data_IF_113589032226
#
_entry.id   IF_113589032226
#
_cell.length_a   1.000
_cell.length_b   1.000
_cell.length_c   1.000
_cell.angle_alpha   90.00
_cell.angle_beta   90.00
_cell.angle_gamma   90.00
#
_symmetry.space_group_name_H-M   'P 1'
#
loop_
_entity.id
_entity.type
_entity.pdbx_description
1 polymer ?
#
# COMPACT_ATOMS: atom_id res chain seq x y z
N UNK A 1 -17.19 -3.63 29.34
CA UNK A 1 -18.48 -2.82 29.76
C UNK A 1 -18.46 -2.16 28.11
N UNK A 2 -17.57 -2.13 27.57
CA UNK A 2 -18.02 -1.36 25.91
C UNK A 2 -18.88 -2.06 24.96
N UNK A 3 -18.28 -3.39 24.95
CA UNK A 3 -19.90 -4.02 23.67
C UNK A 3 -21.27 -4.29 24.31
N UNK A 4 -21.62 -4.44 25.49
CA UNK A 4 -23.54 -4.47 25.60
C UNK A 4 -24.18 -3.52 25.39
N UNK A 5 -23.16 -1.91 25.35
CA UNK A 5 -24.04 -0.77 25.36
C UNK A 5 -24.92 -0.74 23.54
N UNK A 6 -23.66 -1.08 22.80
CA UNK A 6 -24.27 -0.72 21.59
C UNK A 6 -25.21 -2.03 21.13
N UNK A 7 -25.33 -3.41 22.02
CA UNK A 7 -26.16 -3.88 21.16
C UNK A 7 -27.95 -3.42 21.85
N UNK A 8 -28.04 -2.23 22.56
CA UNK A 8 -29.69 -2.27 22.96
C UNK A 8 -30.38 -1.37 21.99
N UNK A 9 -29.04 -0.59 21.12
CA UNK A 9 -29.44 0.86 20.08
C UNK A 9 -29.96 0.59 18.80
N UNK A 10 -31.18 0.72 17.90
CA UNK A 10 -31.50 1.05 17.30
C UNK A 10 -30.48 0.91 15.86
N UNK A 11 -30.29 -0.20 15.00
CA UNK A 11 -29.45 -0.07 14.22
C UNK A 11 -28.55 0.96 13.89
N UNK A 12 -29.75 1.92 13.28
CA UNK A 12 -29.05 2.70 12.62
C UNK A 12 -28.49 3.88 13.63
N UNK A 13 -28.75 4.00 14.85
CA UNK A 13 -28.35 5.27 15.84
C UNK A 13 -27.01 4.59 15.89
N UNK A 14 -26.54 3.36 16.09
CA UNK A 14 -25.53 2.32 16.56
C UNK A 14 -24.62 2.42 15.93
N UNK A 15 -25.15 2.69 14.16
CA UNK A 15 -23.97 2.58 13.00
C UNK A 15 -23.21 4.12 13.27
N UNK A 16 -24.41 5.15 13.10
CA UNK A 16 -23.97 6.27 13.21
C UNK A 16 -22.91 6.36 14.24
N UNK A 17 -23.06 6.08 15.72
CA UNK A 17 -21.95 6.33 16.76
C UNK A 17 -20.90 5.41 16.36
N UNK A 18 -21.02 4.34 15.39
CA UNK A 18 -19.37 3.55 14.98
C UNK A 18 -18.67 3.92 13.99
N UNK A 19 -19.61 4.92 13.14
CA UNK A 19 -19.03 5.33 12.00
C UNK A 19 -18.19 6.78 12.64
N UNK A 20 -19.25 7.57 13.35
CA UNK A 20 -18.40 8.99 14.11
C UNK A 20 -17.00 8.61 14.40
N UNK A 21 -16.86 7.56 15.47
CA UNK A 21 -16.06 7.35 16.22
C UNK A 21 -14.83 6.68 15.57
N UNK A 22 -14.97 6.07 14.19
CA UNK A 22 -13.82 5.69 12.98
C UNK A 22 -13.32 6.95 12.47
N UNK A 23 -13.89 7.84 12.46
CA UNK A 23 -13.21 9.45 11.53
C UNK A 23 -12.72 10.12 12.71
N UNK A 24 -13.05 9.73 14.26
CA UNK A 24 -12.02 10.65 15.46
C UNK A 24 -11.01 9.79 15.36
N UNK A 25 -10.91 8.49 14.78
CA UNK A 25 -9.96 7.59 15.57
C UNK A 25 -8.47 7.70 14.29
N UNK A 26 -9.64 7.60 12.96
CA UNK A 26 -8.74 8.28 11.75
C UNK A 26 -8.32 9.92 12.07
N UNK A 27 -8.90 10.99 12.05
CA UNK A 27 -8.70 12.44 12.82
C UNK A 27 -7.08 12.05 13.88
N UNK A 28 -7.06 11.11 14.90
CA UNK A 28 -6.37 11.53 15.95
C UNK A 28 -4.97 10.39 15.13
N UNK A 29 -5.17 9.24 14.70
CA UNK A 29 -4.34 8.98 13.76
C UNK A 29 -3.39 10.01 12.88
N UNK A 30 -3.81 10.61 11.66
CA UNK A 30 -3.38 11.68 11.09
C UNK A 30 -2.68 12.81 11.80
N UNK A 31 -3.55 13.03 12.92
CA UNK A 31 -2.73 14.06 13.87
C UNK A 31 -1.51 13.54 14.73
N UNK A 32 -1.70 12.13 15.12
CA UNK A 32 -0.56 11.90 15.95
C UNK A 32 0.75 11.53 14.41
N UNK A 33 0.56 11.05 13.25
CA UNK A 33 1.25 10.42 12.31
C UNK A 33 2.61 12.28 12.21
N UNK A 34 1.61 13.25 11.48
CA UNK A 34 2.19 14.26 11.41
C UNK A 34 2.79 15.19 12.21
N UNK A 35 2.76 14.47 13.63
CA UNK A 35 2.95 15.16 14.72
C UNK A 35 5.15 14.43 14.78
N UNK A 36 4.60 13.11 15.26
CA UNK A 36 5.83 12.01 15.12
C UNK A 36 6.60 11.67 14.21
N UNK A 37 6.08 11.97 12.44
CA UNK A 37 6.57 11.29 11.67
C UNK A 37 8.19 12.03 11.31
N UNK A 38 8.31 13.26 11.52
CA UNK A 38 9.39 14.44 11.11
C UNK A 38 10.76 14.00 11.99
N UNK A 39 10.04 13.32 13.00
CA UNK A 39 11.06 13.74 14.39
C UNK A 39 11.94 11.88 14.46
N UNK A 40 11.19 11.43 14.19
CA UNK A 40 11.61 9.54 14.15
C UNK A 40 12.16 9.22 13.14
N UNK A 41 13.78 8.80 13.04
CA UNK A 41 14.59 7.77 12.53
C UNK A 41 15.28 7.59 13.12
N UNK A 42 15.14 6.01 13.94
CA UNK A 42 16.35 5.14 14.40
C UNK A 42 17.11 4.72 13.39
N UNK A 43 16.88 5.41 12.22
CA UNK A 43 17.75 4.26 10.89
C UNK A 43 18.93 5.82 10.50
N UNK A 44 20.18 5.66 10.78
CA UNK A 44 20.89 6.27 10.84
C UNK A 44 22.19 5.86 9.34
N UNK A 45 21.47 4.46 8.99
CA UNK A 45 22.15 4.31 7.61
C UNK A 45 22.24 5.46 6.31
N UNK A 46 23.13 5.71 6.13
CA UNK A 46 22.88 6.74 4.76
C UNK A 46 22.85 6.05 3.52
N UNK A 47 21.85 6.54 2.65
CA UNK A 47 22.07 6.46 1.79
C UNK A 47 23.39 6.43 0.96
N UNK A 48 24.18 4.99 0.07
CA UNK A 48 25.73 5.70 -0.58
C UNK A 48 25.10 6.68 -1.27
N UNK A 49 26.58 7.24 -1.30
CA UNK A 49 26.60 9.08 -2.20
C UNK A 49 26.51 8.58 -3.25
N UNK A 50 26.34 7.68 -4.09
CA UNK A 50 26.18 6.68 -5.43
C UNK A 50 24.77 6.17 -5.10
N UNK A 51 23.38 7.11 -5.15
CA UNK A 51 22.27 6.20 -4.51
C UNK A 51 22.01 5.67 -6.23
N UNK A 52 21.81 4.25 -5.48
CA UNK A 52 21.30 3.01 -6.69
C UNK A 52 19.62 3.91 -7.54
N UNK A 53 19.64 3.05 -8.27
CA UNK A 53 18.42 3.45 -9.16
C UNK A 53 16.89 3.07 -8.80
N UNK A 54 15.97 3.97 -8.65
CA UNK A 54 14.76 3.26 -7.81
C UNK A 54 13.32 4.20 -8.96
N UNK A 55 12.63 2.57 -9.46
CA UNK A 55 11.61 2.88 -9.71
C UNK A 55 10.39 2.72 -8.73
N UNK A 56 9.55 3.98 -8.05
CA UNK A 56 8.18 3.61 -7.36
C UNK A 56 7.02 3.58 -8.68
N UNK A 57 6.58 2.25 -8.46
CA UNK A 57 5.23 1.64 -9.41
C UNK A 57 4.08 1.88 -8.44
N UNK A 58 3.19 3.01 -9.28
CA UNK A 58 2.07 2.93 -8.62
C UNK A 58 0.86 2.48 -9.93
N UNK A 59 -0.30 1.39 -9.79
CA UNK A 59 -1.29 1.21 -10.50
C UNK A 59 -2.18 2.00 -10.01
N UNK A 60 -3.48 2.12 -11.50
CA UNK A 60 -4.22 3.18 -10.91
C UNK A 60 -5.13 2.80 -11.82
N UNK A 61 -6.96 2.89 -11.24
CA UNK A 61 -8.44 2.67 -11.61
C UNK A 61 -9.06 3.20 -11.16
N UNK A 62 -9.51 4.97 -11.49
CA UNK A 62 -10.50 5.73 -11.64
C UNK A 62 -10.48 6.24 -10.07
N UNK A 63 -9.33 7.00 -9.77
CA UNK A 63 -9.01 7.24 -8.41
C UNK A 63 -8.11 8.88 -8.20
N UNK A 64 -8.39 9.74 -9.02
CA UNK A 64 -7.90 10.77 -9.54
C UNK A 64 -7.25 11.50 -8.12
N UNK A 65 -8.19 11.80 -7.17
CA UNK A 65 -7.96 12.65 -6.42
C UNK A 65 -7.23 12.41 -4.93
N UNK A 66 -6.82 10.89 -4.58
CA UNK A 66 -6.31 9.84 -4.15
C UNK A 66 -5.02 9.56 -4.77
N UNK A 67 -4.54 9.58 -6.05
CA UNK A 67 -3.58 9.07 -6.77
C UNK A 67 -3.03 11.05 -6.95
N UNK A 68 -3.34 12.02 -6.75
CA UNK A 68 -3.04 13.21 -7.07
C UNK A 68 -2.36 13.36 -5.80
N UNK A 69 -2.93 13.42 -4.74
CA UNK A 69 -2.51 13.64 -3.29
C UNK A 69 -1.17 13.07 -2.86
N UNK A 70 -1.17 11.52 -3.35
CA UNK A 70 -0.60 10.48 -3.33
C UNK A 70 1.10 10.85 -4.41
N UNK A 71 0.79 11.65 -5.38
CA UNK A 71 2.08 11.78 -6.46
C UNK A 71 2.46 13.26 -5.70
N UNK A 72 1.96 14.17 -5.18
CA UNK A 72 2.31 15.42 -4.50
C UNK A 72 3.17 15.56 -3.64
N UNK A 73 2.17 14.63 -2.12
CA UNK A 73 3.32 14.37 -1.37
C UNK A 73 3.96 13.25 -1.11
N UNK A 74 4.18 12.65 -2.13
CA UNK A 74 5.37 11.91 -2.51
C UNK A 74 6.24 12.66 -3.07
N UNK A 75 6.25 13.38 -4.24
CA UNK A 75 7.42 14.51 -4.63
C UNK A 75 7.79 15.43 -3.54
N UNK A 76 6.52 16.12 -2.68
CA UNK A 76 6.96 16.79 -1.34
C UNK A 76 7.71 16.30 -0.24
N UNK A 77 8.10 14.89 -0.11
CA UNK A 77 8.62 14.62 0.96
C UNK A 77 9.34 13.19 0.63
N UNK A 78 10.07 13.43 -0.92
CA UNK A 78 11.27 12.69 -1.43
C UNK A 78 12.67 13.33 -1.21
N UNK A 79 13.51 13.11 -0.74
CA UNK A 79 14.84 14.01 -1.54
C UNK A 79 15.91 13.35 -2.19
N UNK A 80 15.41 11.56 -2.18
CA UNK A 80 16.42 10.88 -2.88
C UNK A 80 16.40 11.20 -4.12
N UNK A 81 17.18 11.38 -4.88
CA UNK A 81 17.47 11.95 -6.03
C UNK A 81 17.32 10.98 -7.73
N UNK A 82 17.98 9.53 -7.02
CA UNK A 82 17.71 8.85 -8.34
C UNK A 82 16.90 7.68 -8.27
N UNK A 83 15.21 8.40 -8.72
CA UNK A 83 14.50 7.60 -8.83
C UNK A 83 13.53 8.67 -10.14
N UNK A 84 12.29 7.48 -10.54
CA UNK A 84 11.52 7.87 -11.43
C UNK A 84 9.96 7.40 -10.99
N UNK A 85 8.83 7.55 -11.19
CA UNK A 85 7.69 7.23 -10.72
C UNK A 85 7.09 6.64 -12.01
N UNK A 86 6.62 5.65 -11.85
CA UNK A 86 5.84 5.22 -13.21
C UNK A 86 4.27 4.50 -12.39
N UNK A 87 3.71 5.48 -13.38
CA UNK A 87 1.87 5.02 -12.79
C UNK A 87 1.21 4.14 -14.17
N UNK A 88 0.83 3.08 -13.81
CA UNK A 88 0.50 2.14 -14.60
C UNK A 88 -1.34 2.28 -14.44
N UNK A 89 -2.03 3.05 -15.41
CA UNK A 89 -3.36 3.27 -15.80
C UNK A 89 -4.22 2.51 -16.60
N UNK A 90 -5.57 2.01 -15.82
CA UNK A 90 -6.41 1.04 -16.38
C UNK A 90 -7.50 1.65 -17.26
N UNK A 91 -7.20 2.90 -17.91
CA UNK A 91 -7.52 3.47 -18.53
C UNK A 91 -8.80 3.89 -18.42
N UNK A 92 -8.48 4.92 -17.20
CA UNK A 92 -9.42 5.91 -16.32
C UNK A 92 -10.17 6.81 -17.01
N UNK A 93 -11.68 7.35 -16.40
CA UNK A 93 -12.19 7.96 -17.35
C UNK A 93 -12.36 9.41 -16.59
N UNK A 94 -12.21 9.33 -15.53
CA UNK A 94 -12.24 10.35 -14.40
C UNK A 94 -11.14 11.31 -14.62
N UNK A 95 -10.58 11.74 -15.19
CA UNK A 95 -9.49 12.16 -15.15
C UNK A 95 -7.76 12.34 -14.60
N UNK A 96 -7.97 10.90 -14.48
CA UNK A 96 -6.69 10.65 -13.84
C UNK A 96 -5.47 10.58 -14.82
N UNK A 97 -5.69 10.15 -16.08
CA UNK A 97 -4.57 10.00 -17.39
C UNK A 97 -4.20 11.50 -17.34
N UNK A 98 -5.14 12.40 -17.59
CA UNK A 98 -5.10 14.11 -17.49
C UNK A 98 -4.08 14.65 -16.92
N UNK A 99 -4.57 14.55 -15.57
CA UNK A 99 -3.87 14.92 -14.20
C UNK A 99 -2.52 14.00 -13.67
N UNK A 100 -2.42 13.24 -14.29
CA UNK A 100 -1.29 12.09 -14.05
C UNK A 100 0.22 13.03 -15.65
N UNK A 101 -0.34 13.42 -16.48
CA UNK A 101 0.05 13.76 -17.93
C UNK A 101 0.47 15.07 -17.21
N UNK A 102 0.02 16.00 -16.79
CA UNK A 102 -0.05 17.57 -16.05
C UNK A 102 1.15 16.83 -14.79
N UNK A 103 1.31 16.72 -14.07
CA UNK A 103 2.42 16.11 -12.84
C UNK A 103 3.93 15.72 -13.72
N UNK A 104 3.45 15.16 -14.99
CA UNK A 104 5.19 14.67 -15.89
C UNK A 104 5.51 15.59 -16.16
N UNK A 105 4.87 16.81 -16.23
CA UNK A 105 5.88 18.24 -16.77
C UNK A 105 7.00 18.85 -15.85
N UNK A 106 6.87 18.81 -14.81
CA UNK A 106 7.83 18.83 -13.74
C UNK A 106 8.82 18.09 -12.68
N UNK A 107 8.34 16.74 -12.83
CA UNK A 107 8.62 15.74 -11.92
C UNK A 107 8.77 14.30 -12.80
N UNK A 108 10.02 13.04 -12.43
CA UNK A 108 10.18 11.99 -13.11
C UNK A 108 8.87 11.19 -13.14
N UNK A 109 8.01 11.14 -14.31
CA UNK A 109 6.78 10.35 -14.05
C UNK A 109 6.97 10.19 -15.73
N UNK A 110 6.46 8.55 -15.43
CA UNK A 110 6.02 7.83 -16.67
C UNK A 110 4.57 7.64 -16.65
N UNK A 111 3.98 7.61 -17.61
CA UNK A 111 2.31 7.18 -17.63
C UNK A 111 2.47 5.94 -18.67
N UNK A 112 1.84 4.26 -18.35
CA UNK A 112 1.66 3.58 -19.08
C UNK A 112 -0.15 3.46 -18.95
N UNK A 113 -0.33 4.23 -20.43
CA UNK A 113 -2.00 3.61 -20.72
C UNK A 113 -2.50 3.22 -21.76
N UNK A 114 -3.58 2.84 -22.35
CA UNK A 114 -3.86 2.43 -23.35
C UNK A 114 -3.90 0.35 -23.59
N UNK A 115 -3.54 0.19 -21.89
CA UNK A 115 -4.29 -1.72 -21.51
C UNK A 115 -4.46 -1.45 -19.95
N UNK A 116 -5.48 -2.49 -19.75
CA UNK A 116 -6.23 -2.35 -18.63
C UNK A 116 -5.75 -4.05 -18.10
N UNK A 117 -5.44 -4.23 -16.89
CA UNK A 117 -4.65 -5.24 -16.25
C UNK A 117 -5.14 -5.55 -14.42
N UNK A 118 -5.84 -6.41 -14.05
CA UNK A 118 -5.58 -6.81 -12.62
C UNK A 118 -4.35 -6.06 -12.27
N UNK A 119 -4.61 -5.85 -10.95
CA UNK A 119 -3.34 -5.07 -10.26
C UNK A 119 -2.20 -6.46 -10.07
N UNK A 120 -2.37 -7.40 -10.17
CA UNK A 120 -1.28 -8.75 -9.81
C UNK A 120 -0.78 -8.54 -10.98
N UNK A 121 -0.92 -8.83 -12.82
CA UNK A 121 -0.77 -8.99 -13.56
C UNK A 121 0.39 -7.40 -14.11
N UNK A 122 0.18 -6.52 -13.42
CA UNK A 122 0.93 -5.68 -13.37
C UNK A 122 2.20 -5.40 -12.95
N UNK A 123 1.96 -5.79 -11.35
CA UNK A 123 3.44 -6.57 -10.55
C UNK A 123 3.48 -7.16 -11.32
N UNK A 124 3.60 -8.55 -11.63
CA UNK A 124 3.82 -9.58 -12.69
C UNK A 124 4.41 -8.82 -13.66
N UNK A 125 4.23 -8.30 -14.57
CA UNK A 125 4.79 -7.58 -15.68
C UNK A 125 6.32 -6.79 -15.35
N UNK A 126 5.93 -5.73 -14.36
CA UNK A 126 7.08 -5.10 -13.68
C UNK A 126 8.05 -5.15 -12.73
N UNK A 127 7.67 -6.54 -12.50
CA UNK A 127 8.85 -7.35 -11.33
C UNK A 127 9.60 -8.31 -12.57
N UNK A 128 8.89 -8.11 -13.53
CA UNK A 128 9.87 -8.99 -15.06
C UNK A 128 10.41 -8.07 -15.99
N UNK A 129 10.28 -6.75 -15.61
CA UNK A 129 10.41 -6.15 -16.98
C UNK A 129 11.23 -4.69 -16.33
N UNK A 130 10.82 -4.35 -15.40
CA UNK A 130 11.81 -3.12 -14.41
C UNK A 130 13.28 -3.22 -14.71
N UNK A 131 14.49 -2.44 -14.86
CA UNK A 131 15.90 -1.87 -14.93
C UNK A 131 16.52 -1.35 -13.95
N UNK A 132 16.07 -0.68 -12.58
CA UNK A 132 16.29 -0.31 -11.90
C UNK A 132 17.02 -1.31 -10.77
N UNK A 133 17.88 -0.86 -9.94
CA UNK A 133 18.02 -1.37 -9.17
C UNK A 133 17.42 -1.62 -8.07
N UNK A 134 16.29 -1.17 -7.38
CA UNK A 134 15.53 -1.25 -6.72
C UNK A 134 13.91 -1.07 -7.05
N UNK A 135 13.29 -1.59 -7.39
CA UNK A 135 11.52 -0.95 -7.46
C UNK A 135 10.55 -0.95 -6.04
N UNK A 136 9.68 -0.35 -6.23
CA UNK A 136 8.61 -0.06 -4.68
C UNK A 136 7.54 0.20 -5.21
N UNK A 137 6.55 -0.90 -5.02
CA UNK A 137 5.32 -0.99 -5.12
C UNK A 137 4.52 -0.25 -4.02
N UNK A 138 3.77 0.79 -4.72
CA UNK A 138 2.70 1.77 -3.35
C UNK A 138 1.02 1.36 -4.17
N UNK A 139 0.70 1.59 -3.38
CA UNK A 139 -1.07 1.54 -3.45
C UNK A 139 -1.08 3.64 -4.01
N UNK A 140 -2.41 3.92 -4.98
CA UNK A 140 -2.20 5.06 -5.35
C UNK A 140 -2.73 6.13 -4.21
N UNK A 141 -3.33 5.53 -3.23
CA UNK A 141 -3.95 6.30 -2.02
C UNK A 141 -2.93 6.05 -0.72
N UNK A 142 -2.01 6.29 -1.05
CA UNK A 142 -0.92 6.51 -0.07
C UNK A 142 -0.42 7.82 -0.02
N UNK A 143 -0.30 8.82 1.66
CA UNK A 143 -0.20 9.86 1.72
C UNK A 143 0.66 10.59 2.60
N UNK A 144 2.11 10.76 1.71
CA UNK A 144 3.48 10.95 2.47
C UNK A 144 3.24 12.25 3.96
N UNK A 145 3.83 12.17 4.47
CA UNK A 145 3.13 13.29 5.54
C UNK A 145 4.61 13.72 6.27
N UNK A 146 5.65 13.20 5.79
CA UNK A 146 7.38 13.44 6.35
C UNK A 146 8.33 12.75 6.29
N UNK A 147 9.32 13.41 5.74
CA UNK A 147 11.24 12.88 5.90
C UNK A 147 11.13 11.89 4.54
N UNK A 148 12.57 11.94 4.25
CA UNK A 148 12.51 11.27 3.32
C UNK A 148 12.34 9.31 3.24
N UNK A 149 11.08 9.17 3.07
CA UNK A 149 10.76 7.97 3.46
C UNK A 149 10.99 6.65 2.37
N UNK A 150 11.82 7.33 1.18
CA UNK A 150 12.19 6.40 0.32
C UNK A 150 13.97 6.08 0.66
N UNK A 151 14.32 7.27 0.79
CA UNK A 151 16.08 7.06 1.38
C UNK A 151 15.94 5.93 2.55
N UNK A 152 15.17 6.09 3.55
CA UNK A 152 15.16 5.23 4.44
C UNK A 152 15.22 3.76 4.02
N UNK A 153 13.85 3.56 3.29
CA UNK A 153 13.86 1.84 2.94
C UNK A 153 14.68 1.42 1.81
N UNK A 154 15.69 2.79 0.65
CA UNK A 154 16.78 2.37 0.31
C UNK A 154 17.90 1.81 1.16
N UNK A 155 18.15 2.90 1.73
CA UNK A 155 18.90 3.13 3.30
C UNK A 155 19.21 1.84 3.29
N UNK A 156 17.97 0.77 4.56
CA UNK A 156 18.07 -0.40 5.16
C UNK A 156 18.29 -1.47 3.73
N UNK A 157 17.67 -1.34 2.54
CA UNK A 157 18.18 -2.49 1.41
C UNK A 157 19.82 -2.65 1.32
N UNK A 158 20.41 -1.56 1.55
CA UNK A 158 21.59 -1.23 1.09
C UNK A 158 22.40 -2.07 2.31
N UNK A 159 22.18 -1.55 3.76
CA UNK A 159 22.47 -2.07 4.70
C UNK A 159 22.32 -3.71 5.43
N UNK A 160 21.56 -4.45 4.47
CA UNK A 160 21.11 -5.60 4.92
C UNK A 160 21.03 -6.24 3.33
N UNK A 161 22.05 -6.11 2.65
CA UNK A 161 22.63 -6.84 1.39
C UNK A 161 21.41 -8.06 0.93
N UNK A 162 21.62 -9.16 1.96
CA UNK A 162 20.99 -10.15 2.22
C UNK A 162 19.18 -10.00 1.68
N UNK A 163 18.79 -8.86 2.45
CA UNK A 163 17.35 -8.61 2.08
C UNK A 163 16.88 -8.53 0.52
N UNK A 164 16.06 -9.88 0.18
CA UNK A 164 15.95 -8.71 -1.27
C UNK A 164 14.04 -8.69 -1.53
N UNK A 165 13.32 -8.45 -0.34
CA UNK A 165 12.22 -8.01 -0.13
C UNK A 165 12.31 -6.93 1.20
N UNK A 166 11.31 -6.06 0.88
CA UNK A 166 10.89 -5.03 2.35
C UNK A 166 9.77 -4.66 2.59
N UNK A 167 8.90 -4.79 3.68
CA UNK A 167 7.62 -4.19 3.79
C UNK A 167 7.87 -3.26 4.18
N UNK A 168 6.50 -2.57 4.36
CA UNK A 168 6.65 -1.30 4.92
C UNK A 168 5.39 -1.82 6.27
N UNK A 169 4.64 -3.20 6.13
CA UNK A 169 3.58 -3.41 7.45
C UNK A 169 3.52 -4.85 7.26
N UNK A 170 3.53 -6.30 8.47
CA UNK A 170 3.51 -7.32 8.36
C UNK A 170 1.92 -7.61 8.85
N UNK A 171 1.56 -8.78 8.55
CA UNK A 171 -0.12 -8.92 8.74
C UNK A 171 0.08 -10.64 9.23
N UNK A 172 0.03 -11.11 10.61
CA UNK A 172 0.10 -12.56 11.09
C UNK A 172 -0.49 -13.53 10.46
N UNK A 173 -0.31 -14.43 10.24
CA UNK A 173 -1.64 -15.67 9.73
C UNK A 173 -2.77 -15.15 10.70
N UNK A 174 -3.79 -15.04 10.26
CA UNK A 174 -4.88 -15.39 11.17
C UNK A 174 -6.00 -17.07 10.34
N UNK A 175 -6.70 -17.00 11.37
CA UNK A 175 -7.44 -18.12 11.49
C UNK A 175 -9.24 -17.90 11.09
N UNK A 176 -10.12 -18.77 10.52
CA UNK A 176 -11.43 -18.68 10.77
C UNK A 176 -11.72 -17.22 10.41
N UNK A 177 -11.19 -16.62 9.31
CA UNK A 177 -12.06 -14.91 9.20
C UNK A 177 -12.99 -15.66 7.89
N UNK A 178 -13.83 -14.95 7.49
CA UNK A 178 -14.78 -14.95 6.36
C UNK A 178 -14.33 -13.98 5.66
N UNK A 179 -13.97 -14.46 4.48
CA UNK A 179 -13.53 -13.50 3.33
C UNK A 179 -14.28 -12.69 2.76
N UNK A 180 -14.32 -11.26 2.15
CA UNK A 180 -15.06 -10.45 1.82
C UNK A 180 -16.21 -10.92 0.79
N UNK A 181 -15.66 -11.79 -0.49
CA UNK A 181 -16.45 -11.77 -1.37
C UNK A 181 -17.38 -12.89 -1.16
N UNK A 182 -16.90 -13.55 -0.88
CA UNK A 182 -17.68 -15.06 -0.80
C UNK A 182 -18.32 -15.51 0.54
N UNK A 183 -17.85 -15.01 1.52
CA UNK A 183 -18.20 -15.39 3.14
C UNK A 183 -17.56 -16.76 3.40
N UNK A 184 -16.82 -17.26 2.71
CA UNK A 184 -15.72 -18.84 3.19
C UNK A 184 -14.93 -18.04 4.36
N UNK A 185 -15.03 -18.83 4.68
CA UNK A 185 -14.10 -19.33 6.19
C UNK A 185 -12.80 -19.73 5.81
N UNK A 186 -11.73 -18.73 6.00
CA UNK A 186 -10.69 -19.09 5.04
C UNK A 186 -9.45 -19.35 6.49
N UNK A 187 -8.48 -19.75 6.31
CA UNK A 187 -6.58 -19.29 6.91
C UNK A 187 -5.76 -18.10 6.11
N UNK A 188 -5.93 -17.37 6.21
CA UNK A 188 -5.29 -16.29 5.44
C UNK A 188 -3.26 -16.19 5.84
N UNK A 189 -3.09 -17.00 5.35
CA UNK A 189 -1.22 -16.64 5.39
C UNK A 189 -0.80 -15.59 5.67
N UNK A 190 0.29 -15.48 6.92
CA UNK A 190 1.27 -14.24 6.88
C UNK A 190 1.44 -13.94 6.00
N UNK A 191 1.48 -12.20 5.88
CA UNK A 191 1.89 -11.40 4.35
C UNK A 191 2.70 -10.50 4.52
N UNK A 192 3.24 -9.64 4.21
CA UNK A 192 3.76 -8.32 3.98
C UNK A 192 2.38 -7.72 3.00
N UNK A 193 2.38 -5.96 3.65
CA UNK A 193 1.63 -5.34 2.88
C UNK A 193 1.62 -4.84 1.92
N UNK A 194 1.26 -4.76 0.41
CA UNK A 194 1.12 -4.98 -0.66
C UNK A 194 1.39 -3.11 -0.93
N UNK A 195 1.08 -2.60 0.55
CA UNK A 195 0.51 -0.75 0.27
C UNK A 195 2.25 0.22 0.61
N UNK A 196 2.85 -0.70 0.81
CA UNK A 196 4.22 -0.11 0.68
C UNK A 196 5.57 -1.41 0.87
N UNK A 197 6.27 -1.82 -0.65
CA UNK A 197 6.86 -2.81 -0.23
C UNK A 197 8.42 -2.61 -1.50
N UNK A 198 9.25 -2.81 -1.04
CA UNK A 198 10.73 -2.69 -1.61
C UNK A 198 11.10 -4.11 -2.38
N UNK A 199 11.51 -4.10 -3.26
CA UNK A 199 11.86 -5.27 -4.22
C UNK A 199 13.29 -5.22 -4.58
N UNK A 200 14.73 -5.66 -4.26
CA UNK A 200 15.98 -5.71 -5.25
C UNK A 200 15.41 -6.25 -6.40
N UNK A 201 15.53 -6.35 -7.42
CA UNK A 201 15.81 -6.25 -9.15
C UNK A 201 16.06 -7.57 -9.39
N UNK A 202 17.34 -7.85 -8.69
CA UNK A 202 18.09 -9.18 -8.65
C UNK A 202 17.29 -10.23 -8.27
N UNK A 203 15.89 -10.20 -7.39
CA UNK A 203 14.99 -11.12 -6.89
C UNK A 203 14.41 -12.33 -8.03
N UNK A 204 14.60 -11.15 -8.94
CA UNK A 204 13.54 -12.26 -10.30
C UNK A 204 14.42 -13.42 -10.66
N UNK A 205 15.59 -13.07 -10.69
CA UNK A 205 16.64 -13.78 -11.37
C UNK A 205 16.81 -15.33 -10.10
N UNK A 206 15.71 -15.50 -9.17
CA UNK A 206 15.83 -16.65 -8.31
C UNK A 206 14.67 -17.19 -7.78
N UNK A 207 13.39 -16.11 -8.17
CA UNK A 207 12.04 -16.09 -7.65
C UNK A 207 11.34 -16.11 -9.45
N UNK A 208 10.70 -17.56 -9.48
CA UNK A 208 9.90 -17.28 -10.32
C UNK A 208 8.12 -17.30 -9.80
N UNK A 209 7.75 -16.07 -9.37
CA UNK A 209 6.51 -16.00 -8.57
C UNK A 209 5.48 -14.80 -9.51
N UNK A 210 4.30 -15.50 -9.43
CA UNK A 210 3.09 -14.01 -9.62
C UNK A 210 2.62 -13.08 -8.31
N UNK A 211 2.42 -12.46 -8.41
CA UNK A 211 1.26 -11.39 -7.51
C UNK A 211 0.16 -11.50 -6.66
N UNK A 212 -0.02 -12.98 -8.21
CA UNK A 212 -1.67 -13.26 -8.19
C UNK A 212 -2.38 -14.15 -6.57
N UNK A 213 -3.38 -13.48 -6.08
CA UNK A 213 -4.05 -14.25 -4.62
C UNK A 213 -3.58 -15.83 -5.35
N UNK A 214 -3.31 -16.60 -4.18
CA UNK A 214 -2.99 -18.30 -3.91
C UNK A 214 -4.09 -18.90 -3.16
N UNK A 215 -5.00 -19.91 -3.51
CA UNK A 215 -5.52 -20.32 -2.79
C UNK A 215 -5.72 -21.94 -2.71
N UNK A 216 -5.65 -22.70 -1.94
CA UNK A 216 -6.14 -24.79 -1.73
C UNK A 216 -6.81 -24.76 -0.63
N UNK A 217 -7.47 -25.66 -0.97
CA UNK A 217 -7.80 -26.65 -0.05
C UNK A 217 -7.06 -27.50 0.93
N UNK A 218 -6.48 -27.38 1.84
CA UNK A 218 -6.01 -28.48 2.61
C UNK A 218 -6.19 -29.49 3.12
N UNK A 219 -6.06 -30.54 2.85
CA UNK A 219 -6.16 -32.17 3.24
C UNK A 219 -6.41 -32.33 4.02
N UNK A 220 -6.09 -32.11 5.17
CA UNK A 220 -5.63 -32.82 6.36
C UNK A 220 -6.69 -31.69 7.40
N UNK A 221 -6.79 -30.70 7.16
CA UNK A 221 -7.84 -29.86 7.62
C UNK A 221 -9.34 -29.61 7.24
N UNK A 222 -9.21 -29.66 6.23
CA UNK A 222 -10.42 -29.60 5.17
C UNK A 222 -10.67 -27.68 5.12
N UNK A 223 -9.28 -26.91 5.50
CA UNK A 223 -9.71 -25.87 5.42
C UNK A 223 -9.45 -25.11 4.36
N UNK A 224 -9.97 -24.29 3.88
CA UNK A 224 -9.04 -22.90 2.40
C UNK A 224 -8.22 -22.27 2.89
N UNK A 225 -7.55 -22.33 2.31
CA UNK A 225 -5.65 -21.13 2.60
C UNK A 225 -5.54 -21.03 1.36
N UNK A 226 -5.71 -19.31 1.86
CA UNK A 226 -5.21 -18.21 1.30
C UNK A 226 -4.32 -17.69 1.62
N UNK A 227 -3.19 -17.46 0.71
CA UNK A 227 -2.11 -16.16 0.42
C UNK A 227 -2.54 -15.16 -0.64
N UNK A 228 -2.41 -14.15 0.02
CA UNK A 228 -2.90 -12.66 -0.85
C UNK A 228 -1.49 -12.29 -1.05
N UNK A 229 -0.92 -11.12 -2.15
CA UNK A 229 0.04 -10.72 -2.97
C UNK A 229 0.64 -10.70 -2.12
N UNK A 230 1.34 -10.23 -1.18
CA UNK A 230 2.75 -10.25 -0.44
C UNK A 230 2.83 -11.60 -0.04
N UNK A 231 1.48 -12.51 0.49
CA UNK A 231 2.07 -13.70 1.41
C UNK A 231 2.41 -15.06 0.07
N UNK A 232 1.77 -15.00 -0.81
CA UNK A 232 2.37 -15.76 -1.91
C UNK A 232 3.96 -15.67 -2.47
N UNK A 233 3.98 -14.00 -2.65
CA UNK A 233 5.72 -13.63 -3.10
C UNK A 233 6.71 -14.54 -1.53
N UNK A 234 6.13 -14.00 -0.41
CA UNK A 234 6.83 -14.38 0.95
C UNK A 234 6.99 -16.16 0.82
N UNK A 235 5.83 -16.87 0.21
CA UNK A 235 6.15 -18.31 0.27
C UNK A 235 7.38 -18.56 -0.95
N UNK A 236 6.65 -18.23 -1.64
CA UNK A 236 7.74 -18.82 -2.87
C UNK A 236 9.42 -18.25 -2.56
N UNK A 237 9.30 -16.68 -2.03
CA UNK A 237 10.61 -16.41 -1.82
C UNK A 237 11.11 -17.44 -0.17
N UNK A 238 10.88 -18.31 0.66
CA UNK A 238 10.99 -19.03 1.41
C UNK A 238 11.71 -20.17 0.64
N UNK A 239 10.49 -20.78 0.61
CA UNK A 239 11.35 -22.30 -0.63
C UNK A 239 12.40 -21.82 -1.85
N UNK A 240 12.79 -20.83 -2.37
CA UNK A 240 13.67 -20.69 -3.26
C UNK A 240 15.17 -19.68 -1.83
N UNK A 241 14.91 -20.01 -0.39
CA UNK A 241 16.23 -19.59 0.05
C UNK A 241 16.14 -18.26 0.18
N UNK A 242 15.53 -17.11 -0.45
CA UNK A 242 15.56 -15.59 -0.47
C UNK A 242 14.70 -14.99 1.30
N UNK A 243 15.46 -14.00 1.30
CA UNK A 243 15.08 -13.34 2.78
C UNK A 243 14.17 -12.09 2.25
N UNK A 244 13.37 -11.53 3.58
CA UNK A 244 12.22 -10.67 3.17
C UNK A 244 12.38 -10.06 4.77
N UNK A 245 12.42 -8.57 4.74
CA UNK A 245 11.93 -8.04 6.18
C UNK A 245 10.96 -6.77 5.85
N UNK A 246 10.63 -6.64 7.71
CA UNK A 246 9.54 -5.38 7.72
C UNK A 246 10.23 -4.18 8.30
N UNK A 247 9.94 -3.06 7.83
CA UNK A 247 10.45 -2.04 8.61
C UNK A 247 9.50 -1.89 9.96
N UNK A 248 11.00 -0.86 10.53
CA UNK A 248 10.38 -0.99 11.77
C UNK A 248 9.29 0.02 12.37
N UNK A 249 8.75 -0.36 13.16
CA UNK A 249 7.13 0.38 13.77
C UNK A 249 7.08 2.36 13.53
N UNK A 250 8.57 2.60 13.49
CA UNK A 250 8.89 4.25 13.51
C UNK A 250 8.29 4.89 11.81
N UNK A 251 8.79 3.78 10.91
CA UNK A 251 8.34 3.99 9.40
C UNK A 251 7.23 4.32 9.30
N UNK A 252 6.03 3.34 9.58
CA UNK A 252 5.07 3.58 9.29
C UNK A 252 4.27 5.05 9.79
N UNK A 253 5.15 5.52 10.63
CA UNK A 253 4.17 7.05 11.11
C UNK A 253 4.59 8.15 10.01
N UNK A 254 5.18 7.91 8.85
CA UNK A 254 6.05 8.44 7.72
C UNK A 254 4.80 8.51 6.56
N UNK A 255 3.73 7.47 6.49
CA UNK A 255 2.46 7.72 5.64
C UNK A 255 1.64 7.35 6.25
N UNK A 256 0.40 7.18 5.39
CA UNK A 256 -0.91 7.00 5.25
C UNK A 256 -1.46 5.97 4.58
N UNK A 257 -2.22 4.99 4.51
CA UNK A 257 -2.91 3.96 3.21
C UNK A 257 -3.92 4.64 3.93
N UNK A 258 -5.29 5.11 2.64
CA UNK A 258 -6.68 5.24 2.61
C UNK A 258 -7.58 4.30 2.53
N UNK A 259 -7.00 3.43 2.59
CA UNK A 259 -7.68 1.71 2.44
C UNK A 259 -7.93 1.66 1.24
N UNK A 260 -7.67 2.01 0.34
CA UNK A 260 -8.52 1.72 -1.14
C UNK A 260 -9.75 2.39 -0.87
N UNK A 261 -10.02 3.89 -1.24
CA UNK A 261 -11.34 4.86 -0.83
C UNK A 261 -12.62 4.11 -1.84
N UNK A 262 -11.49 4.30 -2.94
CA UNK A 262 -12.68 4.01 -4.33
C UNK A 262 -13.16 2.42 -4.49
N UNK A 263 -12.34 1.50 -4.33
CA UNK A 263 -13.06 0.25 -4.45
C UNK A 263 -13.76 0.05 -3.58
N UNK A 264 -13.67 0.64 -2.25
CA UNK A 264 -14.41 0.28 -0.97
C UNK A 264 -16.13 0.36 -1.62
N UNK A 265 -16.30 1.54 -2.73
CA UNK A 265 -17.75 1.36 -3.41
C UNK A 265 -18.34 0.95 -3.96
N UNK A 266 -17.36 -0.34 -4.59
CA UNK A 266 -17.82 -1.33 -5.43
C UNK A 266 -18.59 -2.00 -5.01
N UNK A 267 -18.40 -2.66 -3.54
CA UNK A 267 -19.25 -3.56 -2.64
C UNK A 267 -20.44 -2.96 -1.92
N UNK A 268 -20.98 -3.81 -1.20
CA UNK A 268 -21.98 -3.83 -0.34
C UNK A 268 -21.29 -3.52 1.00
N UNK A 269 -21.47 -2.26 2.03
CA UNK A 269 -20.35 -1.70 2.88
C UNK A 269 -21.16 -1.59 4.05
N UNK A 270 -20.61 -1.81 5.09
CA UNK A 270 -21.51 -1.72 6.64
C UNK A 270 -21.36 -0.03 6.76
N UNK A 271 -22.40 0.48 6.87
CA UNK A 271 -22.91 1.77 6.98
C UNK A 271 -21.85 2.74 7.54
N UNK A 272 -21.06 2.52 9.00
CA UNK A 272 -20.09 3.00 9.39
C UNK A 272 -18.61 3.05 8.97
N UNK A 273 -18.59 2.04 8.00
CA UNK A 273 -17.38 2.16 6.94
C UNK A 273 -17.59 3.15 5.94
N UNK A 274 -18.68 3.00 5.58
CA UNK A 274 -18.54 4.25 4.67
C UNK A 274 -18.82 5.64 5.22
N UNK A 275 -19.28 5.46 6.44
CA UNK A 275 -18.83 7.15 7.05
C UNK A 275 -17.93 7.24 6.97
N UNK A 276 -16.58 7.22 7.36
CA UNK A 276 -15.22 6.79 7.42
C UNK A 276 -15.34 7.10 5.85
N UNK A 277 -15.42 6.50 4.93
CA UNK A 277 -14.61 6.34 3.60
C UNK A 277 -15.31 7.95 2.90
N UNK A 278 -15.78 8.32 3.13
CA UNK A 278 -16.79 9.40 2.68
C UNK A 278 -16.23 10.84 3.32
N UNK A 279 -15.75 10.20 4.54
CA UNK A 279 -15.01 11.23 5.30
C UNK A 279 -13.53 11.48 4.95
N UNK A 280 -12.63 10.25 4.51
CA UNK A 280 -11.60 10.57 3.74
C UNK A 280 -11.27 11.05 2.43
N UNK A 281 -12.23 11.23 1.71
CA UNK A 281 -12.33 11.60 0.39
C UNK A 281 -12.54 13.17 0.27
N UNK A 282 -13.54 13.47 1.47
CA UNK A 282 -13.53 15.20 1.78
C UNK A 282 -12.33 15.89 2.43
N UNK A 283 -11.39 14.96 3.13
CA UNK A 283 -10.06 15.37 4.00
C UNK A 283 -8.90 15.23 2.92
N UNK A 284 -9.12 13.77 1.85
CA UNK A 284 -8.08 14.32 0.31
C UNK A 284 -8.32 15.64 -0.38
N UNK A 285 -9.93 15.91 -1.02
CA UNK A 285 -10.15 17.05 -1.45
C UNK A 285 -9.52 18.57 -0.71
N UNK A 286 -9.68 18.31 0.62
CA UNK A 286 -9.29 19.75 1.66
C UNK A 286 -7.69 19.68 1.44
N UNK A 287 -7.07 18.45 1.28
CA UNK A 287 -5.63 18.77 1.51
C UNK A 287 -4.89 18.82 0.40
N UNK A 288 -5.47 18.75 -0.93
CA UNK A 288 -5.15 18.85 -2.41
C UNK A 288 -5.28 20.39 -2.74
N UNK A 289 -6.75 20.86 -2.15
CA UNK A 289 -6.84 22.38 -1.90
C UNK A 289 -5.70 23.25 -0.92
N UNK A 290 -4.82 23.03 -0.11
CA UNK A 290 -3.94 23.16 0.57
C UNK A 290 -2.27 23.32 -0.08
N UNK A 291 -1.97 22.28 -0.96
CA UNK A 291 -1.04 22.43 -1.66
C UNK A 291 -1.25 23.19 -2.79
#
# INVERSE_FOLDING_TARGET
MKGLLLRILPKGLSDRLRGTWMVLRYRARVARKKRTGPSFSEFTAKVPAEQPSVTVYITNSNNRSPLELTLRTLFEHTEYSNFEVVVADNNSTDGSIEMVESIMKDNPVRLLSGVSRPQHEWYDHFFRTNSTDYWVGIHEDMVFLSGDWLAELIGYMEAYPETDLLGGEYFPEVHDVPEPVSGTVVTMRESLSTWIFCVRTTLRDHVSTSFEFYRYEDEESGKLIVFDQGGWLMKNMRDNGRTFAVMPDWYVQKWEHLSNITWAFKYDMDPAVRMLKLHQIRDTDRRLKRL
#
